data_IF_569938891500
#
_entry.id   IF_569938891500
#
_cell.length_a   1.000
_cell.length_b   1.000
_cell.length_c   1.000
_cell.angle_alpha   90.00
_cell.angle_beta   90.00
_cell.angle_gamma   90.00
#
_symmetry.space_group_name_H-M   'P 1'
#
loop_
_entity.id
_entity.type
_entity.pdbx_description
1 polymer ?
#
# COMPACT_ATOMS: atom_id res chain seq x y z
N UNK A 1 -66.63 12.14 25.88
CA UNK A 1 -68.03 11.86 26.28
C UNK A 1 -68.03 11.09 27.45
N UNK A 2 -68.87 11.30 28.22
CA UNK A 2 -68.84 10.80 29.84
C UNK A 2 -69.93 10.00 29.65
N UNK A 3 -70.35 9.14 30.70
CA UNK A 3 -71.74 8.17 31.15
C UNK A 3 -72.29 9.02 32.24
N UNK A 4 -73.77 8.86 32.86
CA UNK A 4 -74.52 9.68 33.43
C UNK A 4 -73.75 9.75 35.29
N UNK A 5 -73.39 7.66 35.29
CA UNK A 5 -72.28 7.08 36.54
C UNK A 5 -71.23 8.42 36.71
N UNK A 6 -70.57 8.57 35.78
CA UNK A 6 -69.39 8.65 36.20
C UNK A 6 -69.27 10.59 36.34
N UNK A 7 -70.40 11.13 35.96
CA UNK A 7 -70.36 12.37 36.53
C UNK A 7 -70.81 12.45 38.06
N UNK A 8 -72.39 11.44 38.49
CA UNK A 8 -73.11 11.97 39.40
C UNK A 8 -71.97 11.07 40.88
N UNK A 9 -71.35 10.34 40.71
CA UNK A 9 -70.51 9.66 41.41
C UNK A 9 -69.37 9.33 41.27
N UNK A 10 -68.47 9.40 39.94
CA UNK A 10 -67.76 9.32 39.63
C UNK A 10 -66.25 10.68 39.93
N UNK A 11 -65.45 10.11 39.20
CA UNK A 11 -63.96 11.34 38.70
C UNK A 11 -64.54 12.67 37.84
N UNK A 12 -65.82 12.38 37.63
CA UNK A 12 -66.05 13.82 37.34
C UNK A 12 -66.99 14.77 38.05
N UNK A 13 -67.55 14.84 39.21
CA UNK A 13 -68.48 15.12 39.76
C UNK A 13 -67.91 15.96 39.87
N UNK A 14 -68.68 17.19 39.76
CA UNK A 14 -68.43 18.67 40.22
C UNK A 14 -67.95 19.22 38.91
N UNK A 15 -67.34 19.01 38.01
CA UNK A 15 -67.23 19.76 36.56
C UNK A 15 -68.24 20.25 36.00
N UNK A 16 -67.39 21.35 35.25
CA UNK A 16 -68.55 21.71 34.36
C UNK A 16 -68.74 21.15 32.88
N UNK A 17 -69.95 20.67 32.66
CA UNK A 17 -70.41 19.91 31.88
C UNK A 17 -71.67 20.17 31.43
N UNK A 18 -71.53 20.32 29.57
CA UNK A 18 -72.40 20.39 28.84
C UNK A 18 -73.41 19.22 28.16
N UNK A 19 -74.68 18.88 27.98
CA UNK A 19 -75.34 18.27 27.26
C UNK A 19 -74.72 18.14 26.47
N UNK A 20 -74.95 17.01 26.19
CA UNK A 20 -74.75 16.20 24.52
C UNK A 20 -75.08 17.08 23.34
N UNK A 21 -76.27 18.01 23.19
CA UNK A 21 -76.91 18.65 22.33
C UNK A 21 -76.20 19.89 22.55
N UNK A 22 -75.79 21.15 23.44
CA UNK A 22 -75.46 22.10 23.61
C UNK A 22 -74.08 21.90 23.26
N UNK A 23 -73.04 21.06 23.49
CA UNK A 23 -72.04 20.37 22.95
C UNK A 23 -71.72 20.01 21.80
N UNK A 24 -72.83 19.65 21.35
CA UNK A 24 -72.73 19.00 19.47
C UNK A 24 -72.76 20.70 18.95
N UNK A 25 -73.80 21.36 19.10
CA UNK A 25 -73.97 22.67 18.90
C UNK A 25 -72.53 23.85 18.74
N UNK A 26 -72.29 23.69 19.86
CA UNK A 26 -70.92 24.27 20.31
C UNK A 26 -69.83 23.88 19.42
N UNK A 27 -69.69 22.79 18.70
CA UNK A 27 -68.60 22.14 18.13
C UNK A 27 -68.53 22.16 16.55
N UNK A 28 -69.59 22.19 16.19
CA UNK A 28 -70.76 21.81 15.19
C UNK A 28 -70.08 22.17 13.61
N UNK A 29 -69.10 23.95 13.73
CA UNK A 29 -68.52 24.43 13.16
C UNK A 29 -67.40 24.35 13.10
N UNK A 30 -66.53 23.50 13.81
CA UNK A 30 -65.02 23.07 14.14
C UNK A 30 -64.21 22.90 13.30
N UNK A 31 -65.13 21.89 12.71
CA UNK A 31 -64.78 20.79 11.16
C UNK A 31 -64.48 21.82 10.69
N UNK A 32 -65.54 22.46 10.26
CA UNK A 32 -65.33 23.39 8.79
C UNK A 32 -64.09 24.40 8.96
N UNK A 33 -63.81 25.00 10.27
CA UNK A 33 -63.06 25.68 10.64
C UNK A 33 -61.20 25.34 10.65
N UNK A 34 -61.45 24.24 10.82
CA UNK A 34 -60.26 23.03 10.88
C UNK A 34 -59.95 23.01 9.74
N UNK A 35 -61.06 22.47 8.90
CA UNK A 35 -60.72 22.28 6.81
C UNK A 35 -59.88 23.84 6.38
N UNK A 36 -60.65 24.47 6.83
CA UNK A 36 -60.48 26.11 6.22
C UNK A 36 -58.64 26.48 6.10
N UNK A 37 -58.00 25.90 7.96
CA UNK A 37 -56.60 26.08 8.17
C UNK A 37 -55.90 24.74 7.66
N UNK A 38 -56.31 24.04 7.21
CA UNK A 38 -55.80 22.88 6.17
C UNK A 38 -55.86 23.47 4.83
N UNK A 39 -56.70 24.27 4.22
CA UNK A 39 -56.58 24.30 2.86
C UNK A 39 -56.06 25.88 2.60
N UNK A 40 -55.20 26.83 3.95
CA UNK A 40 -54.80 28.14 3.55
C UNK A 40 -53.70 27.87 3.10
N UNK A 41 -52.89 29.13 2.57
CA UNK A 41 -52.13 29.14 1.32
C UNK A 41 -50.55 28.33 1.98
N UNK A 42 -50.41 28.20 3.44
CA UNK A 42 -49.15 27.60 3.98
C UNK A 42 -49.12 26.31 3.39
N UNK A 43 -50.49 25.32 3.04
CA UNK A 43 -50.47 23.98 2.11
C UNK A 43 -50.14 23.90 0.70
N UNK A 44 -50.33 25.32 -0.01
CA UNK A 44 -50.12 25.66 -1.55
C UNK A 44 -48.98 25.69 -1.27
N UNK A 45 -48.16 25.96 -0.51
CA UNK A 45 -46.60 26.85 -0.50
C UNK A 45 -45.64 25.64 0.00
N UNK A 46 -46.42 24.61 0.88
CA UNK A 46 -45.83 23.07 0.89
C UNK A 46 -45.54 22.36 -0.34
N UNK A 47 -46.60 22.40 -0.78
CA UNK A 47 -46.88 21.81 -2.19
C UNK A 47 -45.87 21.79 -3.54
N UNK A 48 -45.53 23.35 -3.25
CA UNK A 48 -44.66 23.89 -4.41
C UNK A 48 -42.76 23.93 -3.44
N UNK A 49 -42.83 23.77 -2.58
CA UNK A 49 -41.60 23.18 -1.88
C UNK A 49 -41.68 22.40 -2.34
N UNK A 50 -42.41 20.77 -1.86
CA UNK A 50 -42.05 19.74 -2.59
C UNK A 50 -41.81 19.05 -4.04
N UNK A 51 -42.67 20.51 -4.84
CA UNK A 51 -42.35 20.35 -6.34
C UNK A 51 -40.64 20.98 -6.58
N UNK A 52 -40.67 21.82 -5.97
CA UNK A 52 -38.62 22.35 -5.87
C UNK A 52 -37.72 21.77 -5.26
N UNK A 53 -38.31 20.94 -3.99
CA UNK A 53 -37.24 20.04 -3.63
C UNK A 53 -36.85 18.53 -4.33
N UNK A 54 -38.19 18.25 -5.47
CA UNK A 54 -38.17 17.48 -6.48
C UNK A 54 -37.43 17.89 -7.60
N UNK A 55 -37.18 18.82 -7.90
CA UNK A 55 -36.98 19.62 -9.37
C UNK A 55 -35.41 19.64 -9.05
N UNK A 56 -34.78 19.75 -8.02
CA UNK A 56 -33.38 20.26 -7.17
C UNK A 56 -32.64 18.63 -6.89
N UNK A 57 -33.58 18.06 -6.60
CA UNK A 57 -32.80 16.69 -6.41
C UNK A 57 -32.65 16.16 -7.82
N UNK A 58 -33.63 15.99 -8.71
CA UNK A 58 -33.67 16.04 -9.70
C UNK A 58 -32.08 16.38 -10.88
N UNK A 59 -32.39 17.67 -10.12
CA UNK A 59 -31.09 18.17 -11.29
C UNK A 59 -29.61 17.99 -10.67
N UNK A 60 -29.58 17.76 -9.08
CA UNK A 60 -28.08 17.42 -9.01
C UNK A 60 -27.70 16.25 -9.37
N UNK A 61 -28.82 15.36 -8.80
CA UNK A 61 -28.69 13.48 -9.72
C UNK A 61 -27.87 13.54 -10.88
N UNK A 62 -28.93 14.45 -11.89
CA UNK A 62 -28.59 14.47 -13.34
C UNK A 62 -26.94 14.99 -13.80
N UNK A 63 -26.62 16.00 -12.69
CA UNK A 63 -25.06 16.52 -12.42
C UNK A 63 -24.40 15.57 -12.14
N UNK A 64 -24.33 14.78 -10.97
CA UNK A 64 -23.19 13.24 -10.49
C UNK A 64 -23.66 12.73 -11.84
N UNK A 65 -24.73 12.55 -12.42
CA UNK A 65 -24.45 11.55 -13.79
C UNK A 65 -23.43 11.50 -14.62
N UNK A 66 -23.80 13.03 -15.06
CA UNK A 66 -22.57 13.71 -15.63
C UNK A 66 -21.12 13.45 -15.50
N UNK A 67 -20.79 13.53 -14.57
CA UNK A 67 -19.63 13.54 -13.66
C UNK A 67 -18.64 12.23 -13.60
N UNK A 68 -19.68 10.94 -13.29
CA UNK A 68 -19.71 9.85 -13.77
C UNK A 68 -19.24 9.36 -15.20
N UNK A 69 -19.72 9.92 -16.28
CA UNK A 69 -19.92 9.88 -17.47
C UNK A 69 -17.95 10.46 -17.48
N UNK A 70 -17.85 11.49 -17.34
CA UNK A 70 -17.19 12.40 -17.64
C UNK A 70 -15.75 11.43 -17.05
N UNK A 71 -15.67 11.12 -15.59
CA UNK A 71 -14.92 10.39 -15.03
C UNK A 71 -14.32 9.10 -15.57
N UNK A 72 -15.73 8.26 -16.18
CA UNK A 72 -15.54 6.89 -17.09
C UNK A 72 -14.45 7.30 -18.54
N UNK A 73 -15.01 8.22 -18.89
CA UNK A 73 -14.45 8.85 -20.69
C UNK A 73 -12.84 9.05 -20.74
N UNK A 74 -12.67 9.75 -19.53
CA UNK A 74 -10.80 10.56 -19.61
C UNK A 74 -10.38 8.66 -18.62
N UNK A 75 -10.42 8.13 -18.06
CA UNK A 75 -9.91 6.85 -17.70
C UNK A 75 -9.60 5.78 -18.75
N UNK A 76 -10.83 5.99 -19.73
CA UNK A 76 -10.59 5.03 -20.85
C UNK A 76 -9.89 5.26 -21.84
N UNK A 77 -9.77 6.96 -22.15
CA UNK A 77 -9.30 7.42 -23.06
C UNK A 77 -7.68 7.37 -22.79
N UNK A 78 -7.22 7.74 -21.28
CA UNK A 78 -5.93 7.53 -20.99
C UNK A 78 -5.29 5.86 -20.52
N UNK A 79 -5.97 5.04 -20.72
CA UNK A 79 -5.70 3.55 -20.89
C UNK A 79 -5.96 3.45 -21.83
N UNK A 80 -6.26 3.72 -23.42
CA UNK A 80 -6.53 3.10 -24.49
C UNK A 80 -4.85 4.38 -25.27
N UNK A 81 -4.73 5.05 -24.61
CA UNK A 81 -3.49 5.98 -24.96
C UNK A 81 -2.17 5.17 -24.24
N UNK A 82 -1.76 4.54 -23.05
CA UNK A 82 -1.08 3.79 -22.30
C UNK A 82 -0.92 2.45 -23.39
N UNK A 83 -2.20 1.48 -23.80
CA UNK A 83 -2.03 0.77 -24.54
C UNK A 83 -1.40 0.85 -26.30
N UNK A 84 -1.97 2.01 -26.47
CA UNK A 84 -0.92 2.37 -27.85
C UNK A 84 0.40 2.42 -27.60
N UNK A 85 0.64 3.28 -26.51
CA UNK A 85 2.31 3.14 -26.24
C UNK A 85 3.05 2.24 -25.93
N UNK A 86 2.39 1.09 -25.36
CA UNK A 86 2.71 -0.36 -25.02
C UNK A 86 2.89 -0.68 -26.65
N UNK A 87 2.18 -1.02 -27.08
CA UNK A 87 2.08 -1.69 -28.70
C UNK A 87 3.36 -1.06 -28.99
N UNK A 88 3.35 0.06 -29.33
CA UNK A 88 4.65 0.69 -29.83
C UNK A 88 6.32 0.52 -29.78
N UNK A 89 6.74 0.54 -28.34
CA UNK A 89 7.28 0.28 -27.35
C UNK A 89 8.10 -1.73 -28.02
N UNK A 90 6.68 -2.34 -27.63
CA UNK A 90 7.14 -3.65 -27.75
C UNK A 90 7.41 -3.52 -29.34
N UNK A 91 6.59 -3.12 -30.17
CA UNK A 91 7.35 -3.09 -31.67
C UNK A 91 8.67 -2.80 -31.84
N UNK A 92 8.96 -1.53 -31.54
CA UNK A 92 10.35 -1.24 -31.61
C UNK A 92 11.33 -2.62 -30.90
N UNK A 93 11.09 -2.80 -29.95
CA UNK A 93 11.68 -3.93 -29.53
C UNK A 93 12.11 -5.31 -30.19
N UNK A 94 10.37 -5.42 -30.81
CA UNK A 94 10.81 -6.32 -32.08
C UNK A 94 11.52 -6.00 -33.22
N UNK A 95 11.18 -5.21 -33.40
CA UNK A 95 12.64 -4.84 -34.83
C UNK A 95 13.76 -4.79 -34.47
N UNK A 96 14.36 -4.06 -32.83
CA UNK A 96 16.06 -5.04 -32.16
C UNK A 96 15.85 -5.86 -32.12
N UNK A 97 15.37 -6.80 -32.22
CA UNK A 97 15.62 -8.35 -32.02
C UNK A 97 15.59 -9.14 -33.35
N UNK A 98 15.18 -8.66 -34.76
CA UNK A 98 15.25 -8.49 -35.82
C UNK A 98 16.57 -7.83 -36.55
N UNK A 99 17.09 -7.03 -35.75
CA UNK A 99 18.55 -6.69 -36.15
C UNK A 99 19.44 -7.48 -35.68
N UNK A 100 19.55 -7.94 -34.41
CA UNK A 100 20.07 -8.91 -33.92
C UNK A 100 20.75 -9.87 -34.63
N UNK A 101 19.04 -10.61 -34.86
CA UNK A 101 18.88 -11.88 -35.62
C UNK A 101 20.15 -11.44 -37.50
N UNK A 102 19.43 -10.46 -37.81
CA UNK A 102 20.27 -10.19 -38.85
C UNK A 102 21.97 -10.25 -38.93
N UNK A 103 22.21 -9.79 -37.54
CA UNK A 103 23.68 -9.30 -37.43
C UNK A 103 24.11 -11.21 -36.69
N UNK A 104 24.02 -12.30 -36.07
CA UNK A 104 24.20 -13.16 -35.74
C UNK A 104 23.95 -14.23 -36.65
N UNK A 105 22.58 -14.22 -37.26
CA UNK A 105 21.99 -15.83 -37.49
C UNK A 105 23.38 -16.19 -38.89
N UNK A 106 23.61 -15.23 -39.48
CA UNK A 106 24.48 -15.69 -40.70
C UNK A 106 25.89 -16.07 -40.63
N UNK A 107 26.16 -15.29 -39.19
CA UNK A 107 27.50 -16.25 -39.12
C UNK A 107 27.47 -17.52 -37.91
N UNK A 108 26.30 -17.61 -37.47
CA UNK A 108 26.15 -19.08 -36.85
C UNK A 108 25.92 -20.22 -37.72
N UNK A 109 25.27 -19.63 -38.70
CA UNK A 109 25.37 -21.05 -40.02
C UNK A 109 26.16 -21.16 -40.68
N UNK A 110 27.32 -19.78 -41.03
CA UNK A 110 28.45 -20.32 -41.11
C UNK A 110 29.18 -20.89 -40.54
N UNK A 111 29.04 -20.72 -39.14
CA UNK A 111 30.05 -22.17 -38.56
C UNK A 111 29.69 -23.37 -38.32
N UNK A 112 28.00 -23.46 -38.21
CA UNK A 112 27.79 -25.03 -38.37
C UNK A 112 27.92 -25.47 -39.78
N UNK A 113 27.75 -24.83 -40.77
CA UNK A 113 28.18 -25.64 -42.03
C UNK A 113 30.18 -26.19 -42.01
N UNK A 114 30.75 -25.16 -41.66
CA UNK A 114 32.23 -25.47 -40.96
C UNK A 114 32.31 -26.30 -40.44
N UNK A 115 31.36 -26.99 -38.95
CA UNK A 115 31.54 -28.14 -37.98
C UNK A 115 30.97 -28.91 -39.07
N UNK A 116 29.40 -29.01 -39.78
CA UNK A 116 29.22 -29.89 -40.66
C UNK A 116 30.32 -30.94 -41.51
N UNK A 117 31.16 -29.98 -42.14
CA UNK A 117 32.26 -30.61 -43.19
C UNK A 117 33.42 -30.97 -42.45
N UNK A 118 33.37 -30.57 -40.85
CA UNK A 118 34.54 -31.28 -40.39
C UNK A 118 34.16 -32.25 -39.80
N UNK A 119 32.76 -32.35 -39.63
CA UNK A 119 32.13 -33.95 -39.01
C UNK A 119 32.53 -34.96 -40.19
N UNK A 120 32.14 -34.69 -41.42
CA UNK A 120 31.81 -35.81 -42.76
C UNK A 120 32.97 -35.97 -43.07
N UNK A 121 34.96 -34.80 -42.83
CA UNK A 121 35.60 -35.45 -43.09
C UNK A 121 36.20 -36.33 -42.15
N UNK A 122 35.82 -36.14 -40.64
CA UNK A 122 36.33 -37.70 -39.31
C UNK A 122 35.59 -38.53 -40.19
N UNK A 123 34.73 -38.40 -40.23
CA UNK A 123 33.57 -39.95 -40.72
C UNK A 123 34.73 -40.12 -41.97
N UNK A 124 34.95 -40.01 -42.96
CA UNK A 124 35.68 -40.08 -44.09
C UNK A 124 37.21 -40.90 -43.68
N UNK A 125 37.62 -39.87 -42.92
CA UNK A 125 38.82 -39.71 -42.23
C UNK A 125 38.87 -41.52 -41.41
N UNK A 126 38.08 -41.57 -40.56
CA UNK A 126 37.90 -43.03 -40.04
C UNK A 126 37.74 -44.07 -40.73
N UNK A 127 37.02 -43.80 -41.92
CA UNK A 127 36.16 -44.71 -42.81
C UNK A 127 37.84 -45.60 -43.72
N UNK A 128 38.46 -44.64 -43.84
CA UNK A 128 39.89 -44.95 -44.85
C UNK A 128 40.89 -45.60 -43.65
N UNK A 129 41.10 -45.88 -43.08
CA UNK A 129 41.54 -47.13 -42.10
C UNK A 129 41.37 -48.57 -42.61
N UNK A 130 40.04 -48.34 -43.06
CA UNK A 130 39.24 -49.73 -43.66
C UNK A 130 39.75 -50.23 -44.92
N UNK A 131 40.44 -49.52 -45.67
CA UNK A 131 40.23 -48.94 -47.29
C UNK A 131 41.57 -50.12 -47.28
N UNK A 132 41.57 -50.74 -48.82
CA UNK A 132 42.55 -51.28 -49.33
C UNK A 132 44.05 -50.34 -49.63
N UNK A 133 45.18 -51.15 -49.49
CA UNK A 133 46.51 -49.86 -49.23
C UNK A 133 46.50 -48.99 -50.43
N UNK A 134 45.81 -49.29 -51.96
CA UNK A 134 45.90 -48.32 -53.19
C UNK A 134 44.74 -47.48 -53.10
N UNK A 135 43.50 -47.85 -52.47
CA UNK A 135 42.24 -47.03 -52.48
C UNK A 135 42.88 -45.76 -51.62
N UNK A 136 43.36 -45.99 -50.60
CA UNK A 136 44.12 -45.44 -49.26
C UNK A 136 44.93 -44.14 -49.56
N UNK A 137 45.76 -44.67 -50.77
CA UNK A 137 46.50 -43.54 -51.42
C UNK A 137 45.56 -42.71 -52.29
N UNK A 138 44.97 -43.54 -53.22
CA UNK A 138 44.33 -42.68 -53.86
C UNK A 138 43.37 -41.28 -53.24
N UNK A 139 42.57 -41.51 -51.84
CA UNK A 139 42.00 -40.90 -51.36
C UNK A 139 42.18 -40.07 -50.63
N UNK A 140 43.46 -40.30 -50.03
CA UNK A 140 44.19 -39.51 -48.48
C UNK A 140 44.60 -38.01 -49.29
N UNK A 141 45.02 -37.61 -49.94
CA UNK A 141 45.22 -36.93 -50.74
C UNK A 141 44.37 -35.77 -50.81
N UNK A 142 43.11 -35.78 -51.17
CA UNK A 142 41.58 -35.41 -51.53
C UNK A 142 41.34 -34.80 -49.85
N UNK A 143 41.11 -35.79 -49.08
CA UNK A 143 40.99 -35.34 -48.18
C UNK A 143 42.29 -34.30 -47.48
N UNK A 144 43.40 -34.73 -46.95
CA UNK A 144 43.95 -33.88 -46.58
C UNK A 144 44.21 -32.67 -47.04
N UNK A 145 43.72 -33.00 -49.02
CA UNK A 145 43.68 -30.85 -49.52
C UNK A 145 42.27 -30.00 -48.72
N UNK A 146 41.20 -31.59 -48.50
CA UNK A 146 40.20 -30.76 -48.19
C UNK A 146 39.99 -30.07 -46.50
N UNK A 147 40.75 -30.87 -45.37
CA UNK A 147 41.22 -30.94 -44.28
C UNK A 147 41.94 -29.42 -44.06
N UNK A 148 42.94 -28.50 -45.06
CA UNK A 148 43.91 -27.95 -45.55
C UNK A 148 42.91 -26.88 -45.61
N UNK A 149 41.58 -26.59 -46.58
CA UNK A 149 41.20 -25.92 -46.96
C UNK A 149 40.35 -25.27 -45.81
N UNK A 150 39.74 -26.34 -45.08
CA UNK A 150 38.45 -25.99 -43.94
C UNK A 150 39.54 -25.53 -42.89
N UNK A 151 40.82 -25.66 -42.50
CA UNK A 151 41.78 -25.03 -41.25
C UNK A 151 41.95 -23.54 -42.21
N UNK A 152 42.07 -23.53 -43.14
CA UNK A 152 42.41 -21.88 -43.54
C UNK A 152 41.33 -21.18 -44.17
N UNK A 153 39.95 -21.35 -43.38
CA UNK A 153 38.65 -20.82 -43.30
C UNK A 153 38.76 -19.56 -42.26
N UNK A 154 37.95 -18.20 -42.58
CA UNK A 154 38.15 -17.28 -41.97
C UNK A 154 37.14 -17.90 -40.84
N UNK A 155 37.35 -17.53 -39.48
CA UNK A 155 36.72 -17.70 -38.35
C UNK A 155 36.07 -16.38 -38.44
N UNK A 156 34.84 -15.84 -38.08
CA UNK A 156 34.25 -14.29 -38.18
C UNK A 156 34.60 -13.57 -36.45
N UNK A 157 34.80 -12.38 -36.82
CA UNK A 157 34.58 -12.13 -35.29
C UNK A 157 33.79 -11.87 -34.45
N UNK A 158 32.97 -12.04 -33.09
CA UNK A 158 32.25 -11.96 -32.45
C UNK A 158 32.28 -10.41 -31.95
N UNK A 159 31.37 -9.45 -32.33
CA UNK A 159 31.58 -8.30 -32.51
C UNK A 159 29.78 -7.97 -31.34
N UNK A 160 30.08 -7.54 -30.10
CA UNK A 160 29.12 -7.44 -28.96
C UNK A 160 28.37 -6.19 -29.29
N UNK A 161 27.35 -6.22 -29.59
CA UNK A 161 26.13 -5.74 -30.17
C UNK A 161 25.41 -4.85 -28.56
N UNK A 162 25.35 -3.71 -28.83
CA UNK A 162 24.83 -3.09 -27.47
C UNK A 162 23.47 -2.92 -27.94
N UNK A 163 22.50 -2.47 -26.99
CA UNK A 163 20.89 -2.00 -27.79
C UNK A 163 20.91 -0.71 -26.38
N UNK A 164 20.81 0.19 -27.47
CA UNK A 164 20.63 1.32 -27.14
C UNK A 164 19.31 2.03 -27.82
N UNK A 165 18.74 3.00 -26.90
CA UNK A 165 18.39 3.34 -25.17
C UNK A 165 17.73 1.99 -24.56
N UNK A 166 17.99 1.72 -23.69
CA UNK A 166 17.36 0.68 -22.52
C UNK A 166 15.95 1.13 -22.03
N UNK A 167 15.32 0.25 -22.71
CA UNK A 167 13.59 0.84 -22.08
C UNK A 167 13.87 0.47 -20.58
N UNK A 168 14.39 -0.14 -20.15
CA UNK A 168 14.25 0.01 -19.17
C UNK A 168 14.83 1.41 -17.91
N UNK A 169 15.53 1.79 -18.86
CA UNK A 169 16.26 3.57 -18.14
C UNK A 169 15.21 4.35 -18.78
N UNK A 170 14.47 4.73 -20.16
CA UNK A 170 13.22 5.29 -20.52
C UNK A 170 12.36 5.37 -19.25
N UNK A 171 11.57 4.07 -18.82
CA UNK A 171 10.65 3.86 -18.50
C UNK A 171 10.90 5.04 -16.80
N UNK A 172 12.35 4.32 -16.10
CA UNK A 172 12.74 4.56 -15.04
C UNK A 172 12.72 5.98 -14.71
N UNK A 173 13.31 6.47 -15.68
CA UNK A 173 13.77 8.18 -15.85
C UNK A 173 13.25 9.18 -16.28
N UNK A 174 12.58 8.50 -17.83
CA UNK A 174 11.74 9.43 -18.34
C UNK A 174 10.14 9.64 -18.01
N UNK A 175 9.81 8.33 -18.19
CA UNK A 175 8.60 8.00 -18.02
C UNK A 175 8.02 7.95 -16.18
N UNK A 176 8.39 7.95 -15.61
CA UNK A 176 7.46 7.60 -14.35
C UNK A 176 7.67 9.38 -13.81
N UNK A 177 8.41 10.01 -14.18
CA UNK A 177 8.25 11.18 -14.11
C UNK A 177 7.00 12.49 -14.84
N UNK A 178 6.66 11.87 -15.83
CA UNK A 178 5.91 12.53 -16.73
C UNK A 178 4.45 12.56 -16.00
N UNK A 179 3.81 13.37 -16.04
CA UNK A 179 2.27 14.07 -15.23
C UNK A 179 1.35 12.94 -16.45
N UNK A 180 0.16 12.75 -15.88
CA UNK A 180 -0.61 11.71 -16.85
C UNK A 180 -1.24 12.73 -18.05
N UNK A 181 -1.28 13.90 -17.54
CA UNK A 181 -1.97 14.61 -19.05
C UNK A 181 -0.96 14.78 -19.66
N UNK A 182 0.28 14.76 -19.77
CA UNK A 182 1.04 14.74 -20.63
C UNK A 182 1.73 13.61 -21.59
N UNK A 183 1.20 12.22 -21.12
CA UNK A 183 1.57 10.79 -21.86
C UNK A 183 1.14 10.80 -23.13
N UNK A 184 -0.19 11.60 -23.20
CA UNK A 184 0.13 11.24 -25.11
C UNK A 184 1.06 12.06 -25.55
N UNK A 185 1.66 13.49 -25.43
CA UNK A 185 2.88 13.86 -26.02
C UNK A 185 3.95 13.12 -25.62
N UNK A 186 4.54 12.19 -25.26
CA UNK A 186 5.47 11.72 -24.35
C UNK A 186 5.69 11.00 -25.83
N UNK A 187 7.00 10.88 -26.63
CA UNK A 187 7.70 10.27 -27.36
C UNK A 187 8.05 8.98 -27.17
N UNK A 188 8.32 7.87 -28.47
CA UNK A 188 8.94 6.45 -27.70
C UNK A 188 10.45 6.92 -28.53
N UNK A 189 11.05 6.85 -28.04
CA UNK A 189 12.52 6.52 -28.70
C UNK A 189 12.74 5.90 -30.01
N UNK A 190 13.60 6.01 -30.99
CA UNK A 190 13.84 4.71 -32.11
C UNK A 190 14.62 4.29 -31.07
N UNK A 191 14.64 2.86 -30.74
CA UNK A 191 15.41 1.75 -30.69
C UNK A 191 16.95 1.23 -31.99
N UNK A 192 17.88 1.20 -31.26
CA UNK A 192 18.96 0.94 -32.43
C UNK A 192 19.82 -0.30 -31.66
N UNK A 193 20.81 -0.88 -32.07
CA UNK A 193 21.94 -1.62 -32.31
C UNK A 193 23.38 -0.88 -32.60
N UNK A 194 24.11 -0.83 -31.60
CA UNK A 194 25.10 0.25 -31.79
C UNK A 194 26.40 -1.41 -31.69
N UNK A 195 27.18 -1.37 -33.10
CA UNK A 195 28.08 -2.62 -32.48
C UNK A 195 29.18 -1.24 -31.98
N UNK A 196 29.63 -2.00 -30.84
CA UNK A 196 30.77 -1.48 -30.10
C UNK A 196 31.82 -2.15 -30.62
N UNK A 197 33.15 -1.62 -30.85
CA UNK A 197 34.33 -1.94 -30.65
C UNK A 197 34.87 -1.97 -29.33
N UNK A 198 34.22 -2.60 -28.39
CA UNK A 198 34.94 -3.21 -27.45
C UNK A 198 36.22 -3.99 -27.37
N UNK A 199 37.59 -3.77 -26.74
CA UNK A 199 37.94 -4.99 -26.97
C UNK A 199 37.98 -6.05 -26.54
N UNK A 200 37.89 -7.37 -26.71
CA UNK A 200 37.51 -8.25 -25.90
C UNK A 200 37.91 -8.92 -24.66
N UNK A 201 37.60 -8.27 -23.73
CA UNK A 201 37.32 -8.78 -22.16
C UNK A 201 36.30 -8.89 -22.20
N UNK A 202 35.81 -10.25 -21.73
CA UNK A 202 34.92 -10.60 -21.37
C UNK A 202 34.63 -9.60 -20.27
N UNK A 203 33.59 -8.59 -19.91
CA UNK A 203 33.74 -8.26 -18.49
C UNK A 203 32.99 -9.63 -17.81
N UNK A 204 33.59 -9.77 -17.07
CA UNK A 204 33.35 -10.57 -15.84
C UNK A 204 32.21 -9.87 -14.48
N UNK A 205 31.47 -8.73 -15.31
CA UNK A 205 30.36 -7.94 -14.74
C UNK A 205 29.25 -8.90 -14.35
N UNK A 206 29.43 -9.48 -13.45
CA UNK A 206 28.34 -9.97 -12.42
C UNK A 206 29.41 -10.36 -10.90
N UNK A 207 30.22 -11.16 -11.02
CA UNK A 207 30.77 -11.34 -9.51
C UNK A 207 31.12 -10.02 -9.15
N UNK A 208 31.65 -8.74 -9.46
CA UNK A 208 32.09 -7.63 -8.83
C UNK A 208 31.18 -7.44 -8.50
N UNK A 209 29.61 -6.60 -9.38
CA UNK A 209 28.68 -5.69 -8.91
C UNK A 209 27.56 -6.24 -7.41
N UNK A 210 27.78 -7.68 -7.64
CA UNK A 210 27.30 -8.64 -6.95
C UNK A 210 28.25 -8.82 -5.38
N UNK A 211 29.38 -8.56 -5.37
CA UNK A 211 30.05 -8.51 -4.62
C UNK A 211 30.37 -7.34 -3.61
N UNK A 212 30.14 -6.21 -4.52
CA UNK A 212 29.83 -5.01 -4.02
C UNK A 212 28.47 -4.73 -3.20
N UNK A 213 27.56 -4.73 -3.91
CA UNK A 213 26.37 -5.02 -3.16
C UNK A 213 25.78 -5.92 -1.62
N UNK A 214 26.74 -7.04 -1.86
CA UNK A 214 26.94 -8.01 -0.84
C UNK A 214 27.18 -7.66 0.34
N UNK A 215 28.82 -6.78 0.21
CA UNK A 215 29.47 -6.06 1.34
C UNK A 215 29.03 -4.50 1.44
N UNK A 216 27.50 -3.94 0.78
CA UNK A 216 26.95 -2.98 0.95
C UNK A 216 26.09 -3.07 1.71
N UNK A 217 25.20 -4.59 1.69
CA UNK A 217 24.11 -4.76 2.52
C UNK A 217 24.90 -5.16 3.90
N UNK A 218 25.84 -6.25 4.19
CA UNK A 218 26.39 -6.69 5.15
C UNK A 218 26.61 -5.32 5.80
N UNK A 219 27.00 -4.03 5.61
CA UNK A 219 27.26 -2.78 6.02
C UNK A 219 26.08 -2.04 6.11
N UNK A 220 25.25 -2.02 5.58
CA UNK A 220 24.11 -1.45 6.03
C UNK A 220 23.09 -2.38 7.51
N UNK A 221 23.17 -3.47 6.90
CA UNK A 221 22.45 -4.46 8.18
C UNK A 221 23.47 -4.22 9.68
N UNK A 222 24.56 -3.97 9.55
CA UNK A 222 25.38 -3.79 10.63
C UNK A 222 25.28 -2.40 11.21
N UNK A 223 25.58 -1.70 10.47
CA UNK A 223 24.82 -0.21 11.02
C UNK A 223 23.36 -0.32 11.76
N UNK A 224 22.44 -0.75 10.71
CA UNK A 224 21.27 -0.68 11.65
C UNK A 224 21.11 -1.46 13.03
N UNK A 225 21.63 -2.76 12.87
CA UNK A 225 22.53 -3.80 13.97
C UNK A 225 22.71 -2.88 15.06
N UNK A 226 24.20 -1.61 15.19
CA UNK A 226 24.29 -1.27 16.13
C UNK A 226 23.57 0.26 16.39
N UNK A 227 22.86 0.62 15.48
CA UNK A 227 21.81 1.82 16.26
C UNK A 227 20.69 1.22 16.86
N UNK A 228 20.13 -0.05 16.43
CA UNK A 228 19.17 -0.55 17.20
C UNK A 228 19.59 -1.06 18.77
N UNK A 229 21.11 -1.49 18.91
CA UNK A 229 21.69 -1.76 20.45
C UNK A 229 22.22 -0.54 21.09
N UNK A 230 22.35 0.40 20.28
CA UNK A 230 22.25 1.59 21.01
C UNK A 230 20.91 2.53 21.04
N UNK A 231 19.92 2.16 20.43
CA UNK A 231 18.19 2.96 21.08
C UNK A 231 17.94 1.90 22.39
N UNK A 232 18.79 0.60 22.25
CA UNK A 232 17.81 -0.63 23.38
C UNK A 232 18.75 -0.07 25.01
N UNK A 233 20.09 -0.05 24.87
CA UNK A 233 21.23 0.36 25.49
C UNK A 233 20.72 1.74 26.17
N UNK A 234 20.42 2.89 25.57
CA UNK A 234 19.48 4.08 26.06
C UNK A 234 18.29 3.90 26.64
N UNK A 235 17.71 3.21 25.85
CA UNK A 235 16.14 2.75 26.27
C UNK A 235 16.29 2.37 27.69
N UNK A 236 17.17 1.35 28.06
CA UNK A 236 17.54 0.43 29.35
C UNK A 236 18.14 1.76 30.59
N UNK A 237 18.95 2.27 30.16
CA UNK A 237 19.54 3.53 30.83
C UNK A 237 18.36 4.56 31.44
N UNK A 238 17.45 4.59 30.58
CA UNK A 238 16.58 5.92 30.85
C UNK A 238 15.53 5.53 31.31
N UNK A 239 15.19 4.03 31.24
CA UNK A 239 14.14 3.09 32.36
C UNK A 239 14.71 2.89 33.37
N UNK A 240 15.75 2.71 33.62
CA UNK A 240 16.84 2.45 35.15
C UNK A 240 16.96 3.62 35.81
N UNK A 241 16.94 5.03 35.13
CA UNK A 241 16.89 6.23 35.81
C UNK A 241 15.47 6.44 36.11
N UNK A 242 14.44 6.48 35.30
CA UNK A 242 13.34 6.66 35.70
C UNK A 242 12.72 5.55 36.72
N UNK A 243 13.27 4.52 36.51
CA UNK A 243 12.88 3.49 38.19
C UNK A 243 13.81 4.27 39.04
N UNK A 244 14.61 4.76 39.42
CA UNK A 244 15.36 4.77 40.47
C UNK A 244 15.01 6.23 40.94
N UNK A 245 14.16 7.42 39.99
CA UNK A 245 13.96 8.53 40.58
C UNK A 245 12.81 8.42 41.02
N UNK A 246 11.57 7.48 40.68
CA UNK A 246 10.10 6.50 40.98
C UNK A 246 10.26 6.13 42.41
N UNK A 247 11.38 5.40 42.37
CA UNK A 247 11.83 4.71 43.75
C UNK A 247 12.05 5.39 44.58
N UNK A 248 13.04 6.69 44.61
CA UNK A 248 13.54 7.79 45.46
C UNK A 248 12.51 8.96 46.17
N UNK A 249 11.16 8.84 45.16
CA UNK A 249 9.92 9.84 45.52
C UNK A 249 8.76 8.89 45.89
N UNK A 250 9.08 7.68 45.47
CA UNK A 250 7.89 6.68 46.21
C UNK A 250 8.12 6.51 47.85
N UNK A 251 9.81 6.31 47.99
CA UNK A 251 9.77 6.22 49.42
C UNK A 251 9.99 7.46 50.16
N UNK A 252 9.73 9.02 49.49
CA UNK A 252 10.33 9.67 50.75
C UNK A 252 8.61 10.49 50.78
N UNK A 253 7.84 9.98 49.64
CA UNK A 253 6.34 10.38 49.95
C UNK A 253 5.58 9.32 51.19
N UNK A 254 6.29 8.12 50.80
CA UNK A 254 5.16 6.71 51.61
C UNK A 254 6.20 6.77 53.37
N UNK A 255 7.31 7.41 53.31
CA UNK A 255 7.64 7.74 54.93
C UNK A 255 7.20 8.83 55.41
N UNK A 256 7.24 10.24 54.69
CA UNK A 256 5.80 11.25 55.00
C UNK A 256 4.59 10.89 55.78
N UNK A 257 3.62 9.79 54.94
CA UNK A 257 2.84 9.18 54.90
C UNK A 257 3.05 8.74 56.42
N UNK A 258 3.80 7.57 56.11
CA UNK A 258 4.11 6.79 57.26
C UNK A 258 4.56 7.34 58.81
N UNK A 259 5.24 8.77 58.57
CA UNK A 259 5.52 9.21 59.74
C UNK A 259 4.15 10.26 60.61
N UNK A 260 3.36 10.40 59.61
CA UNK A 260 2.31 11.45 59.86
C UNK A 260 1.04 9.96 60.40
N UNK A 261 1.27 9.24 59.76
CA UNK A 261 0.10 8.72 60.24
C UNK A 261 0.49 7.66 61.89
N UNK A 262 2.02 7.84 62.23
CA UNK A 262 2.12 7.00 63.50
C UNK A 262 1.96 8.72 64.56
N UNK A 263 2.11 9.55 64.13
CA UNK A 263 2.21 10.86 64.87
C UNK A 263 0.71 10.69 65.41
N UNK A 264 0.21 10.88 64.59
CA UNK A 264 -1.33 10.91 64.67
C UNK A 264 -2.17 9.50 65.97
N UNK A 265 -1.44 8.00 65.44
CA UNK A 265 -1.65 6.96 65.82
C UNK A 265 -0.90 7.46 67.77
N UNK A 266 0.04 8.22 67.60
CA UNK A 266 0.61 8.31 68.85
C UNK A 266 -0.53 9.42 69.51
N UNK A 267 -0.95 10.04 69.19
CA UNK A 267 -1.48 11.53 69.66
C UNK A 267 -3.09 10.74 70.04
N UNK A 268 -3.48 10.36 69.39
CA UNK A 268 -4.94 9.36 70.04
C UNK A 268 -4.45 8.64 71.08
N UNK A 269 -3.79 7.84 71.07
CA UNK A 269 -3.19 6.88 72.48
C UNK A 269 -2.83 7.69 73.35
N UNK A 270 -2.21 8.83 73.67
CA UNK A 270 -1.89 10.00 74.66
C UNK A 270 -3.27 10.49 74.96
N UNK A 271 -4.56 10.82 74.22
CA UNK A 271 -5.46 11.42 74.44
C UNK A 271 -6.49 10.45 74.82
N UNK A 272 -6.37 8.76 74.74
CA UNK A 272 -7.35 8.38 75.15
C UNK A 272 -6.63 7.76 77.15
N UNK A 273 -5.28 7.89 76.71
CA UNK A 273 -4.72 7.54 78.41
C UNK A 273 -5.32 8.60 78.95
N UNK A 274 -5.23 9.63 78.49
CA UNK A 274 -5.61 10.60 79.30
C UNK A 274 -7.26 10.81 80.24
N UNK A 275 -7.58 10.36 78.97
CA UNK A 275 -9.23 9.82 79.05
C UNK A 275 -9.76 9.18 80.42
N UNK A 276 -8.70 7.99 79.61
CA UNK A 276 -9.07 6.53 80.89
C UNK A 276 -8.49 7.59 82.16
N UNK A 277 -7.60 8.03 82.82
CA UNK A 277 -6.42 8.98 83.96
C UNK A 277 -7.59 9.33 84.29
N UNK A 278 -8.36 10.26 83.59
CA UNK A 278 -9.80 10.80 84.07
C UNK A 278 -10.65 9.87 84.66
N UNK A 279 -11.17 9.16 83.78
CA UNK A 279 -12.43 8.22 84.39
C UNK A 279 -11.94 7.75 85.39
N UNK A 280 -10.84 7.19 86.01
CA UNK A 280 -10.22 6.91 86.88
C UNK A 280 -10.32 7.35 88.13
N UNK A 281 -9.72 8.97 88.02
CA UNK A 281 -9.63 9.86 88.85
C UNK A 281 -11.53 10.13 89.30
N UNK A 282 -12.28 10.24 88.47
CA UNK A 282 -13.53 10.64 88.60
C UNK A 282 -14.17 8.93 89.02
N UNK A 283 -13.97 7.93 88.90
CA UNK A 283 -14.32 6.96 89.85
C UNK A 283 -14.16 6.69 91.15
N UNK A 284 -12.36 7.16 91.27
CA UNK A 284 -12.05 7.27 92.32
C UNK A 284 -12.44 8.31 93.74
N UNK A 285 -13.02 9.17 93.19
CA UNK A 285 -13.75 10.53 93.70
C UNK A 285 -15.00 10.52 94.30
N UNK A 286 -15.67 8.85 93.21
CA UNK A 286 -17.16 8.54 93.63
C UNK A 286 -17.41 7.41 94.81
N UNK A 287 -16.14 6.67 94.77
CA UNK A 287 -16.05 6.08 95.78
C UNK A 287 -15.37 6.22 97.05
N UNK A 288 -14.82 7.38 97.20
CA UNK A 288 -14.23 7.69 98.37
C UNK A 288 -15.15 8.80 99.26
N UNK A 289 -16.79 8.89 98.92
CA UNK A 289 -17.69 10.10 99.22
C UNK A 289 -18.91 8.79 99.88
#
# INVERSE_FOLDING_TARGET
LVCGHCLTIGQHHGHPIDDLQSAYLKEKDTPQKLLEQLTDTHWTDLTHLIEKLEEQKSHSEKMVQSDKEVVLQYFKELSDILEQKKKIFLAALCDVSNLINQEYTPQIERMKEIREQQLELMTLTASLQEESPLKFLEKVDDIRQHVQILKQRPLPEVQPVEIYPRVSQILKEDWSRTEIGQIKKLLIPEMKISSKRMPCSWPDKDEKEVEFFKILNIVIVTLISVILMLILFFNQHIITFLNEITSICFSEVSLSVYQNLSNNLHDLKNMLCHTLYLLKEFMWKIVSH
#
